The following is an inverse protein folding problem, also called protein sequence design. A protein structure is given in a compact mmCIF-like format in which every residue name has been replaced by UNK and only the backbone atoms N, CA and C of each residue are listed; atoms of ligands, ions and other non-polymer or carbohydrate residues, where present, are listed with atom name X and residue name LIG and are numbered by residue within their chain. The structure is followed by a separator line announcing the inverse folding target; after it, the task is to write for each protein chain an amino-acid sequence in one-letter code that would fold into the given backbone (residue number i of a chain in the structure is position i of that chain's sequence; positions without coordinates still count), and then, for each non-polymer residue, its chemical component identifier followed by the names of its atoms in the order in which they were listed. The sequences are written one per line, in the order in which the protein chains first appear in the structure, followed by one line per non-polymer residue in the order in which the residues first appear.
data_IF_911948915379
#
_entry.id   IF_911948915379
#
_cell.length_a   1.000
_cell.length_b   1.000
_cell.length_c   1.000
_cell.angle_alpha   90.00
_cell.angle_beta   90.00
_cell.angle_gamma   90.00
#
_symmetry.space_group_name_H-M   'P 1'
#
loop_
_entity.id
_entity.type
_entity.pdbx_description
1 polymer ?
#
# COMPACT_ATOMS: atom_id res chain seq x y z
N UNK A 1 13.96 4.85 20.57
CA UNK A 1 12.42 4.57 20.50
C UNK A 1 12.14 4.18 19.01
N UNK A 2 12.08 4.60 18.00
CA UNK A 2 11.90 3.93 17.14
C UNK A 2 12.53 3.11 16.47
N UNK A 3 13.97 3.25 16.73
CA UNK A 3 15.02 1.93 16.64
C UNK A 3 14.75 0.65 16.74
N UNK A 4 14.01 0.67 18.61
CA UNK A 4 13.40 -0.09 19.68
C UNK A 4 11.99 -0.97 18.91
N UNK A 5 11.73 0.22 18.16
CA UNK A 5 10.29 -0.95 17.15
C UNK A 5 10.71 -0.81 16.54
N UNK A 6 11.37 -0.67 15.39
CA UNK A 6 12.22 -1.53 14.77
C UNK A 6 12.80 -3.03 14.84
N UNK A 7 13.61 -2.76 15.60
CA UNK A 7 14.25 -4.14 16.17
C UNK A 7 13.12 -5.01 16.57
N UNK A 8 12.21 -5.01 16.84
CA UNK A 8 10.63 -5.40 17.11
C UNK A 8 10.00 -6.01 15.91
N UNK A 9 9.93 -5.29 14.94
CA UNK A 9 9.17 -5.27 14.02
C UNK A 9 9.82 -6.20 12.76
N UNK A 10 11.08 -6.74 12.68
CA UNK A 10 11.96 -7.86 12.58
C UNK A 10 10.96 -9.05 12.32
N UNK A 11 11.07 -9.61 10.92
CA UNK A 11 10.00 -11.05 10.86
C UNK A 11 10.91 -11.78 11.31
N UNK A 12 12.23 -11.82 11.61
CA UNK A 12 13.09 -13.45 12.36
C UNK A 12 12.61 -13.05 13.45
N UNK A 13 12.18 -12.33 14.30
CA UNK A 13 11.74 -11.89 15.82
C UNK A 13 10.35 -13.00 16.02
N UNK A 14 10.16 -13.71 17.28
CA UNK A 14 8.60 -14.06 17.66
C UNK A 14 7.68 -13.33 17.64
N UNK A 15 6.64 -14.11 17.27
CA UNK A 15 5.07 -13.28 17.40
C UNK A 15 4.66 -11.98 18.32
N UNK A 16 5.46 -12.51 19.68
CA UNK A 16 5.08 -11.91 20.51
C UNK A 16 5.96 -10.34 20.52
N UNK A 17 6.92 -10.57 20.18
CA UNK A 17 8.23 -9.62 19.89
C UNK A 17 7.59 -8.53 18.94
N UNK A 18 7.32 -9.36 17.84
CA UNK A 18 6.57 -8.59 16.54
C UNK A 18 5.51 -7.89 17.35
N UNK A 19 4.35 -8.17 17.76
CA UNK A 19 3.17 -7.19 18.35
C UNK A 19 3.49 -6.85 19.78
N UNK A 20 4.66 -7.10 20.16
CA UNK A 20 4.91 -5.24 20.86
C UNK A 20 4.94 -4.41 20.20
N UNK A 21 6.30 -4.77 19.13
CA UNK A 21 6.63 -3.61 18.27
C UNK A 21 5.20 -3.10 17.40
N UNK A 22 4.15 -3.31 16.87
CA UNK A 22 3.12 -2.83 16.37
C UNK A 22 2.13 -2.08 17.58
N UNK A 23 2.41 -2.48 18.36
CA UNK A 23 1.50 -1.86 19.95
C UNK A 23 2.34 -0.41 20.10
N UNK A 24 3.52 -0.47 20.16
CA UNK A 24 4.15 0.64 20.95
C UNK A 24 4.55 1.38 19.75
N UNK A 25 4.27 1.30 18.15
CA UNK A 25 4.19 2.27 16.70
C UNK A 25 2.62 2.63 17.27
N UNK A 26 1.88 2.56 18.10
CA UNK A 26 0.66 3.27 17.88
C UNK A 26 0.95 5.07 18.38
N UNK A 27 1.76 4.67 19.59
CA UNK A 27 1.91 6.12 19.77
C UNK A 27 2.95 7.14 19.17
N UNK A 28 3.43 6.73 17.88
CA UNK A 28 3.81 7.46 17.30
C UNK A 28 2.63 7.65 15.76
N UNK A 29 2.33 9.58 15.80
CA UNK A 29 1.53 9.58 15.08
C UNK A 29 1.97 10.15 13.33
N UNK A 30 2.98 10.18 13.27
CA UNK A 30 3.59 10.58 12.27
C UNK A 30 4.04 8.99 11.46
N UNK A 31 3.57 8.81 10.38
CA UNK A 31 3.84 7.35 9.68
C UNK A 31 4.79 7.12 8.79
N UNK A 32 5.31 8.60 8.35
CA UNK A 32 6.14 8.40 7.65
C UNK A 32 7.60 7.67 7.53
N UNK A 33 7.73 7.63 9.27
CA UNK A 33 9.09 6.54 9.26
C UNK A 33 8.95 4.72 8.72
N UNK A 34 7.12 4.25 8.88
CA UNK A 34 6.90 3.31 8.47
C UNK A 34 6.30 2.96 7.07
N UNK A 35 6.92 3.90 6.05
CA UNK A 35 6.19 3.62 4.24
C UNK A 35 7.48 3.26 4.21
N UNK A 36 8.00 2.56 3.58
CA UNK A 36 9.07 1.41 2.82
C UNK A 36 10.41 2.14 3.75
N UNK A 37 10.63 1.27 5.12
CA UNK A 37 12.00 1.85 5.39
C UNK A 37 13.08 1.31 4.58
N UNK A 38 14.21 2.32 4.41
CA UNK A 38 15.45 1.68 3.78
C UNK A 38 16.44 1.91 5.08
N UNK A 39 16.14 0.93 5.78
CA UNK A 39 16.80 0.47 7.10
C UNK A 39 18.47 -0.34 6.47
N UNK A 40 19.50 -0.47 6.84
CA UNK A 40 20.80 -1.44 6.26
C UNK A 40 20.49 -2.42 7.12
N UNK A 41 19.76 -2.20 8.26
CA UNK A 41 20.14 -3.31 9.25
C UNK A 41 19.21 -4.46 9.24
N UNK A 42 17.84 -4.08 8.45
CA UNK A 42 16.41 -4.78 8.51
C UNK A 42 16.15 -5.19 7.30
N UNK A 43 16.58 -4.62 5.93
CA UNK A 43 16.41 -4.92 4.93
C UNK A 43 14.83 -4.82 4.55
N UNK A 44 14.00 -5.46 3.53
CA UNK A 44 12.50 -5.56 3.92
C UNK A 44 11.98 -6.42 4.94
N UNK A 45 13.19 -7.11 5.82
CA UNK A 45 12.06 -8.11 7.00
C UNK A 45 11.07 -7.37 7.78
N UNK A 46 11.20 -5.95 8.17
CA UNK A 46 10.46 -5.36 8.57
C UNK A 46 9.15 -4.94 8.25
N UNK A 47 9.16 -4.76 6.74
CA UNK A 47 8.16 -4.21 6.17
C UNK A 47 6.76 -4.51 6.25
N UNK A 48 6.63 -5.98 6.23
CA UNK A 48 5.60 -6.78 6.41
C UNK A 48 4.25 -5.93 7.98
N UNK A 49 5.25 -5.81 8.91
CA UNK A 49 4.79 -5.20 10.04
C UNK A 49 4.27 -3.78 9.89
N UNK A 50 5.42 -3.29 9.16
CA UNK A 50 5.14 -1.85 9.07
C UNK A 50 3.48 -1.76 7.91
N UNK A 51 3.47 -2.42 7.28
CA UNK A 51 2.15 -2.52 6.28
C UNK A 51 0.74 -2.48 7.47
N UNK A 52 1.58 -3.64 8.74
CA UNK A 52 0.46 -3.82 9.56
C UNK A 52 0.12 -2.66 10.03
N UNK A 53 1.13 -1.93 10.23
CA UNK A 53 0.79 -0.39 11.35
C UNK A 53 0.39 0.64 10.55
N UNK A 54 0.98 0.27 9.25
CA UNK A 54 -0.44 1.41 8.07
C UNK A 54 -1.43 1.08 8.15
N UNK A 55 -1.92 -0.22 7.62
CA UNK A 55 -3.22 -0.39 7.36
C UNK A 55 -4.55 -0.29 8.75
N UNK A 56 -4.06 -0.21 10.32
CA UNK A 56 -4.47 0.01 11.07
C UNK A 56 -4.72 1.11 11.41
N UNK A 57 -4.51 2.27 10.54
CA UNK A 57 -4.61 3.35 10.64
C UNK A 57 -6.02 3.89 10.00
N UNK A 58 -6.87 5.06 10.37
CA UNK A 58 -7.78 5.87 9.82
C UNK A 58 -7.75 6.15 8.48
N UNK A 59 -8.74 6.51 7.88
CA UNK A 59 -8.43 7.09 6.60
C UNK A 59 -8.00 8.49 6.70
N UNK A 60 -8.38 9.31 7.31
CA UNK A 60 -8.20 10.72 7.89
C UNK A 60 -6.35 10.85 8.64
N UNK A 61 -5.82 9.70 8.77
CA UNK A 61 -4.44 10.22 8.79
C UNK A 61 -3.49 9.42 8.15
N UNK A 62 -4.09 8.32 6.93
CA UNK A 62 -3.55 8.00 5.87
C UNK A 62 -3.19 9.10 4.83
N UNK A 63 -4.77 10.05 4.62
CA UNK A 63 -4.99 10.70 3.53
C UNK A 63 -3.38 11.73 3.38
N UNK A 64 -2.51 12.34 4.44
CA UNK A 64 -1.59 13.11 3.80
C UNK A 64 -0.05 12.66 3.04
N UNK A 65 -0.25 11.00 3.27
CA UNK A 65 0.59 10.16 2.73
C UNK A 65 0.08 9.31 1.79
N UNK A 66 -1.15 9.13 0.91
CA UNK A 66 -1.48 8.68 0.28
C UNK A 66 -0.38 7.89 -1.18
N UNK A 67 0.21 9.53 -1.76
CA UNK A 67 1.47 8.94 -2.67
C UNK A 67 2.09 8.04 -2.67
N UNK A 68 2.75 8.11 -0.89
CA UNK A 68 3.83 6.86 -0.71
C UNK A 68 3.24 5.65 -0.40
N UNK A 69 2.10 5.61 -0.01
CA UNK A 69 1.22 4.35 0.34
C UNK A 69 0.97 3.62 -1.07
N UNK A 70 0.63 4.50 -2.12
CA UNK A 70 0.37 4.07 -3.60
C UNK A 70 1.56 3.45 -4.09
N UNK A 71 2.82 3.40 -3.58
CA UNK A 71 4.16 3.51 -4.12
C UNK A 71 4.23 1.57 -3.92
N UNK A 72 3.34 1.25 -2.86
CA UNK A 72 3.87 -0.08 -2.39
C UNK A 72 2.95 -1.06 -3.04
N UNK A 73 2.15 -0.58 -4.42
CA UNK A 73 1.98 -1.36 -5.19
C UNK A 73 2.77 -1.39 -6.92
N UNK A 74 4.44 -1.03 -6.64
CA UNK A 74 4.66 -0.86 -8.03
C UNK A 74 5.61 -2.56 -8.23
N UNK A 75 5.23 -3.24 -6.52
CA UNK A 75 5.75 -4.59 -6.77
C UNK A 75 5.11 -5.45 -5.68
N UNK A 76 4.21 -6.11 -6.33
CA UNK A 76 3.36 -7.01 -5.19
C UNK A 76 4.24 -7.84 -4.68
N UNK A 77 5.19 -8.46 -5.08
CA UNK A 77 6.48 -9.26 -3.75
C UNK A 77 6.66 -8.34 -2.56
N UNK A 78 6.88 -7.15 -2.30
CA UNK A 78 7.08 -6.74 -1.66
C UNK A 78 6.39 -7.27 -0.36
N UNK A 79 7.12 -7.47 0.87
CA UNK A 79 6.21 -7.88 1.90
C UNK A 79 5.38 -6.80 2.58
N UNK A 80 4.15 -6.88 2.29
CA UNK A 80 2.56 -6.24 2.96
C UNK A 80 2.54 -5.41 1.91
N UNK A 81 2.41 -5.50 0.43
CA UNK A 81 2.21 -5.15 -0.71
C UNK A 81 0.66 -5.46 -0.92
N UNK A 82 0.28 -6.81 -0.75
CA UNK A 82 -0.95 -7.08 -0.73
C UNK A 82 -2.11 -6.35 0.41
N UNK A 83 -1.57 -6.87 1.66
CA UNK A 83 -2.02 -6.05 2.31
C UNK A 83 -2.57 -4.39 2.32
N UNK A 84 -1.44 -3.39 2.25
CA UNK A 84 -1.71 -2.18 1.36
C UNK A 84 -2.77 -2.15 0.56
N UNK A 85 -2.82 -3.21 -0.68
CA UNK A 85 -3.80 -3.03 -1.61
C UNK A 85 -5.19 -3.36 -1.15
N UNK A 86 -5.07 -4.08 -0.25
CA UNK A 86 -6.70 -4.57 0.39
C UNK A 86 -7.19 -3.69 1.12
N UNK A 87 -6.62 -2.53 2.24
CA UNK A 87 -6.40 -1.75 2.71
C UNK A 87 -7.18 -0.83 2.05
N UNK A 88 -6.47 -0.13 0.71
CA UNK A 88 -6.95 1.02 -0.16
C UNK A 88 -8.06 0.64 -0.78
N UNK A 89 -8.45 -0.95 -1.18
CA UNK A 89 -9.76 -1.35 -1.44
C UNK A 89 -11.07 -0.79 -0.81
N UNK A 90 -10.67 -0.42 0.75
CA UNK A 90 -11.89 -0.22 1.42
C UNK A 90 -11.48 1.24 2.22
N UNK A 91 -10.46 1.33 1.13
CA UNK A 91 -10.51 3.11 1.69
C UNK A 91 -11.43 3.96 0.78
N UNK A 92 -11.56 5.11 1.78
CA UNK A 92 -12.69 6.54 1.13
C UNK A 92 -12.03 6.28 -0.39
N UNK A 93 -13.10 6.05 -1.64
CA UNK A 93 -12.86 6.53 -2.92
C UNK A 93 -12.51 7.91 -3.54
N UNK A 94 -13.07 8.79 -2.38
CA UNK A 94 -13.13 10.45 -2.88
C UNK A 94 -11.83 10.49 -2.45
N UNK A 95 -11.32 10.77 -0.93
CA UNK A 95 -10.12 10.74 -1.13
C UNK A 95 -8.82 10.34 -1.57
N UNK A 96 -8.85 8.96 -2.17
CA UNK A 96 -7.88 8.42 -2.93
C UNK A 96 -7.91 8.93 -4.35
N UNK A 97 -8.88 9.30 -4.86
CA UNK A 97 -8.89 9.55 -6.36
C UNK A 97 -8.16 10.45 -6.93
N UNK A 98 -7.49 11.51 -6.16
CA UNK A 98 -6.65 12.45 -6.80
C UNK A 98 -5.24 11.93 -6.98
N UNK A 99 -4.95 10.79 -5.61
CA UNK A 99 -3.63 10.41 -5.58
C UNK A 99 -3.51 9.04 -6.67
N UNK A 100 -4.75 8.41 -6.69
CA UNK A 100 -4.43 7.22 -7.80
C UNK A 100 -4.90 7.96 -9.01
N UNK A 101 -5.30 8.70 -9.75
CA UNK A 101 -5.08 9.19 -11.04
C UNK A 101 -3.86 10.09 -11.02
N UNK A 102 -2.97 10.63 -10.50
CA UNK A 102 -2.00 11.00 -10.15
C UNK A 102 -0.62 9.70 -10.59
N UNK A 103 -1.17 8.94 -9.73
CA UNK A 103 -0.10 7.40 -9.65
C UNK A 103 0.27 6.96 -10.83
N UNK A 104 -1.65 7.01 -11.69
CA UNK A 104 -1.54 6.46 -13.02
C UNK A 104 -1.10 7.34 -14.07
N UNK A 105 -0.72 8.40 -13.96
CA UNK A 105 -0.37 9.83 -14.97
C UNK A 105 1.26 9.40 -14.95
N UNK A 106 1.87 9.10 -13.65
CA UNK A 106 3.20 8.57 -13.59
C UNK A 106 3.65 7.31 -14.09
N UNK A 107 2.84 6.60 -13.69
CA UNK A 107 2.82 4.84 -14.78
C UNK A 107 3.25 5.51 -16.05
N UNK A 108 2.21 5.61 -16.58
CA UNK A 108 2.18 6.14 -18.22
C UNK A 108 3.40 7.20 -18.77
N UNK A 109 3.42 7.90 -17.96
CA UNK A 109 5.22 9.33 -18.24
C UNK A 109 6.21 8.33 -18.34
N UNK A 110 6.52 7.22 -17.08
CA UNK A 110 7.74 6.55 -17.36
C UNK A 110 7.70 5.14 -17.96
N UNK A 111 6.14 4.73 -18.28
CA UNK A 111 6.17 3.19 -19.16
C UNK A 111 6.27 2.10 -17.88
N UNK A 112 5.52 2.32 -16.81
CA UNK A 112 5.88 1.37 -15.75
C UNK A 112 4.10 0.72 -16.33
N UNK A 113 4.61 -0.35 -16.76
CA UNK A 113 3.27 -1.47 -17.12
C UNK A 113 3.07 -2.04 -16.17
N UNK A 114 3.93 -2.50 -15.18
CA UNK A 114 3.93 -3.43 -13.66
C UNK A 114 3.43 -2.84 -12.80
N UNK A 115 3.60 -1.31 -12.37
CA UNK A 115 2.67 -0.46 -11.35
C UNK A 115 1.60 -0.41 -12.09
N UNK A 116 1.45 0.34 -13.08
CA UNK A 116 -0.09 0.42 -13.91
C UNK A 116 -0.73 -1.12 -13.43
N UNK A 117 -0.44 -2.24 -14.10
CA UNK A 117 -1.09 -3.64 -13.96
C UNK A 117 -1.18 -4.04 -12.07
N UNK A 118 -0.31 -3.60 -11.34
CA UNK A 118 -0.71 -3.90 -10.00
C UNK A 118 -2.00 -2.41 -9.39
N UNK A 119 -1.85 -1.63 -9.74
CA UNK A 119 -2.78 0.12 -9.89
C UNK A 119 -3.97 -0.52 -9.86
N UNK A 120 -4.37 -1.37 -11.18
CA UNK A 120 -5.86 -1.80 -11.60
C UNK A 120 -6.27 -2.78 -10.60
N UNK A 121 -5.82 -3.44 -9.86
CA UNK A 121 -6.70 -3.97 -8.25
C UNK A 121 -7.41 -3.11 -7.29
N UNK A 122 -7.05 -1.77 -8.09
CA UNK A 122 -7.71 -0.79 -6.83
C UNK A 122 -9.43 -0.38 -7.31
N UNK A 123 -9.32 -1.05 -8.87
CA UNK A 123 -11.08 -1.03 -9.68
C UNK A 123 -11.80 -1.91 -8.21
N UNK A 124 -11.20 -2.70 -6.91
CA UNK A 124 -12.31 -3.26 -6.44
C UNK A 124 -12.51 -2.41 -5.53
N UNK A 125 -11.81 -1.16 -5.01
CA UNK A 125 -12.75 -0.33 -4.45
C UNK A 125 -13.99 0.17 -5.06
N UNK A 126 -15.09 0.30 -4.71
CA UNK A 126 -16.51 0.66 -4.79
C UNK A 126 -16.54 1.74 -5.33
N UNK A 127 -15.69 2.47 -4.06
CA UNK A 127 -16.45 4.61 -4.53
C UNK A 127 -15.78 4.80 -5.64
N UNK A 128 -14.49 4.69 -5.30
CA UNK A 128 -13.21 4.97 -6.68
C UNK A 128 -13.84 4.68 -8.07
N UNK A 129 -14.10 3.40 -7.99
CA UNK A 129 -14.50 2.89 -9.69
C UNK A 129 -15.55 3.72 -9.97
N UNK A 130 -16.35 3.82 -9.13
CA UNK A 130 -17.65 4.54 -9.94
C UNK A 130 -17.35 6.26 -10.33
N UNK A 131 -16.13 6.53 -9.48
CA UNK A 131 -15.90 8.09 -10.11
C UNK A 131 -14.90 7.90 -11.09
N UNK A 132 -14.18 7.02 -11.85
CA UNK A 132 -13.40 6.85 -12.98
C UNK A 132 -14.45 6.83 -13.97
N UNK A 133 -13.55 7.86 -15.24
CA UNK A 133 -14.39 7.95 -16.56
C UNK A 133 -14.20 6.41 -17.50
N UNK A 134 -15.39 6.09 -17.75
CA UNK A 134 -15.66 4.85 -18.66
C UNK A 134 -14.05 3.99 -19.60
N UNK A 135 -13.49 5.31 -19.93
CA UNK A 135 -12.52 5.20 -20.57
C UNK A 135 -11.52 4.23 -19.50
N UNK A 136 -10.88 4.72 -19.00
CA UNK A 136 -10.00 4.36 -17.77
C UNK A 136 -10.41 3.26 -17.15
N UNK A 137 -11.84 3.20 -16.63
CA UNK A 137 -12.17 1.62 -15.96
C UNK A 137 -12.23 1.04 -16.96
N UNK A 138 -12.20 0.67 -18.51
CA UNK A 138 -12.16 -0.18 -18.74
C UNK A 138 -10.45 -0.78 -19.61
N UNK A 139 -9.76 0.20 -19.16
CA UNK A 139 -8.38 -0.29 -19.58
C UNK A 139 -8.32 -0.98 -18.52
N UNK A 140 -7.77 -0.20 -17.30
CA UNK A 140 -8.06 -0.90 -15.89
C UNK A 140 -8.46 -2.43 -15.88
N UNK A 141 -9.81 -2.29 -15.98
CA UNK A 141 -10.51 -3.57 -15.65
C UNK A 141 -9.92 -4.67 -17.14
N UNK A 142 -9.59 -4.51 -17.86
CA UNK A 142 -8.93 -5.15 -18.82
C UNK A 142 -7.78 -5.61 -18.60
N UNK A 143 -6.50 -4.76 -17.34
CA UNK A 143 -5.68 -5.04 -17.36
C UNK A 143 -5.88 -6.05 -15.62
N UNK A 144 -6.72 -5.72 -14.96
CA UNK A 144 -7.37 -6.00 -13.79
C UNK A 144 -7.37 -7.66 -14.27
N UNK A 145 -7.90 -8.23 -15.29
CA UNK A 145 -8.59 -9.28 -15.58
C UNK A 145 -7.12 -10.64 -15.90
N UNK A 146 -6.05 -9.88 -16.73
CA UNK A 146 -5.22 -10.22 -17.35
C UNK A 146 -4.26 -10.59 -16.56
N UNK A 147 -3.97 -9.97 -15.39
CA UNK A 147 -3.40 -9.96 -14.27
C UNK A 147 -3.27 -10.59 -13.47
N UNK A 148 -4.84 -10.48 -12.35
CA UNK A 148 -5.31 -10.69 -11.32
C UNK A 148 -6.43 -11.28 -11.25
N UNK A 149 -6.84 -11.89 -12.48
CA UNK A 149 -7.56 -12.95 -12.71
C UNK A 149 -7.39 -14.61 -12.48
N UNK A 150 -7.45 -15.49 -12.00
CA UNK A 150 -7.10 -16.72 -11.85
C UNK A 150 -7.68 -17.47 -13.36
N UNK A 151 -6.24 -17.84 -14.12
CA UNK A 151 -6.42 -18.80 -15.58
C UNK A 151 -7.23 -20.04 -14.84
N UNK A 152 -8.37 -20.25 -15.61
CA UNK A 152 -8.52 -21.47 -15.46
C UNK A 152 -8.24 -22.42 -16.80
#
# INVERSE_FOLDING_TARGET
MLKDIFCMLDEDNDKKTQNKGIEMAKIIQDISPFLQPVEPQFNKNIWHNCAVIICNRSDKQLEAYLDRILEWLQDMNWPGAFLVSERLENFSGELLLPHFLKAIKICLDQADEAWLDNLSLLIKNKELSLMLDETLYKELKVRYNDCWTPKI
#
